data_IF_100201176455
#
_entry.id   IF_100201176455
#
_cell.length_a   1.000
_cell.length_b   1.000
_cell.length_c   1.000
_cell.angle_alpha   90.00
_cell.angle_beta   90.00
_cell.angle_gamma   90.00
#
_symmetry.space_group_name_H-M   'P 1'
#
loop_
_entity.id
_entity.type
_entity.pdbx_description
1 polymer ?
#
# COMPACT_ATOMS: atom_id res chain seq x y z
N UNK A 1 23.28 40.40 -55.98
CA UNK A 1 22.92 39.95 -54.53
C UNK A 1 21.71 39.17 -55.03
N UNK A 2 22.13 37.69 -54.68
CA UNK A 2 20.89 36.19 -54.64
C UNK A 2 20.56 36.36 -52.80
N UNK A 3 18.97 36.69 -52.56
CA UNK A 3 19.11 36.17 -51.12
C UNK A 3 18.74 34.58 -51.56
N UNK A 4 19.09 34.23 -50.73
CA UNK A 4 19.74 32.81 -50.61
C UNK A 4 18.12 32.04 -49.36
N UNK A 5 17.20 32.18 -50.18
CA UNK A 5 16.03 31.64 -49.69
C UNK A 5 16.21 29.89 -48.68
N UNK A 6 16.73 30.19 -47.68
CA UNK A 6 16.43 28.91 -46.55
C UNK A 6 15.01 28.19 -46.76
N UNK A 7 15.75 27.05 -47.52
CA UNK A 7 14.87 26.01 -47.41
C UNK A 7 14.06 25.46 -46.25
N UNK A 8 13.19 25.77 -45.43
CA UNK A 8 12.51 24.74 -44.20
C UNK A 8 13.27 23.32 -44.74
N UNK A 9 13.26 22.79 -43.70
CA UNK A 9 13.73 21.59 -43.72
C UNK A 9 12.72 20.47 -43.48
N UNK A 10 12.66 19.46 -44.51
CA UNK A 10 11.82 18.72 -45.13
C UNK A 10 11.62 17.70 -43.77
N UNK A 11 10.31 17.80 -43.26
CA UNK A 11 9.71 17.15 -41.57
C UNK A 11 9.47 15.71 -42.56
N UNK A 12 10.36 14.78 -42.13
CA UNK A 12 10.02 13.08 -42.11
C UNK A 12 9.16 12.97 -41.23
N UNK A 13 7.91 12.06 -42.06
CA UNK A 13 7.09 11.88 -41.88
C UNK A 13 6.84 10.27 -41.53
N UNK A 14 6.72 9.64 -40.03
CA UNK A 14 6.49 8.48 -39.71
C UNK A 14 5.34 7.87 -39.31
N UNK A 15 4.74 6.39 -39.90
CA UNK A 15 3.78 6.05 -38.68
C UNK A 15 3.45 5.98 -37.63
N UNK A 16 2.88 6.41 -36.68
CA UNK A 16 2.25 6.14 -35.54
C UNK A 16 3.35 5.56 -34.41
N UNK A 17 3.20 3.96 -34.62
CA UNK A 17 3.85 2.90 -34.01
C UNK A 17 5.24 2.96 -34.26
N UNK A 18 5.55 3.77 -35.44
CA UNK A 18 7.31 3.61 -35.59
C UNK A 18 7.27 4.96 -34.61
N UNK A 19 6.91 6.15 -34.99
CA UNK A 19 7.11 7.30 -34.14
C UNK A 19 6.94 6.71 -32.88
N UNK A 20 6.69 6.40 -32.27
CA UNK A 20 6.61 5.98 -30.88
C UNK A 20 7.71 5.42 -30.28
N UNK A 21 8.17 4.45 -31.01
CA UNK A 21 9.39 3.77 -30.65
C UNK A 21 10.71 4.51 -31.07
N UNK A 22 10.64 5.66 -31.89
CA UNK A 22 11.91 6.02 -32.51
C UNK A 22 12.24 7.32 -31.38
N UNK A 23 10.78 7.96 -30.88
CA UNK A 23 11.00 9.05 -30.41
C UNK A 23 9.59 9.29 -29.09
N UNK A 24 10.05 8.61 -28.43
CA UNK A 24 8.66 8.33 -27.63
C UNK A 24 7.87 9.93 -26.36
N UNK A 25 8.63 10.59 -26.27
CA UNK A 25 8.61 12.35 -25.91
C UNK A 25 8.45 12.84 -26.60
N UNK A 26 8.44 13.03 -27.94
CA UNK A 26 7.65 14.70 -28.98
C UNK A 26 6.39 13.27 -29.56
N UNK A 27 6.58 11.82 -29.42
CA UNK A 27 5.38 11.68 -29.57
C UNK A 27 3.99 11.80 -28.55
N UNK A 28 4.38 11.67 -27.60
CA UNK A 28 3.69 12.14 -26.10
C UNK A 28 2.97 13.72 -25.97
N UNK A 29 4.27 14.50 -26.66
CA UNK A 29 3.96 15.78 -26.99
C UNK A 29 3.40 16.21 -28.01
N UNK A 30 3.49 15.46 -28.92
CA UNK A 30 2.25 15.78 -30.47
C UNK A 30 0.78 15.48 -29.80
N UNK A 31 0.66 14.34 -28.68
CA UNK A 31 -0.59 13.66 -28.58
C UNK A 31 -1.22 14.53 -27.29
N UNK A 32 -0.56 15.15 -26.21
CA UNK A 32 -0.96 16.09 -25.56
C UNK A 32 -1.01 17.78 -25.93
N UNK A 33 -0.61 17.65 -26.69
CA UNK A 33 -0.62 19.23 -27.93
C UNK A 33 -1.54 19.08 -29.22
N UNK A 34 -2.71 18.79 -29.47
CA UNK A 34 -3.20 18.27 -30.76
C UNK A 34 -2.95 20.31 -31.32
N UNK A 35 -2.90 19.99 -32.61
CA UNK A 35 -2.70 21.36 -33.35
C UNK A 35 -3.77 22.31 -33.13
N UNK A 36 -4.24 23.52 -32.88
CA UNK A 36 -5.08 24.48 -32.60
C UNK A 36 -6.04 24.68 -33.58
N UNK A 37 -5.67 24.45 -34.42
CA UNK A 37 -7.02 24.20 -36.29
C UNK A 37 -7.60 23.39 -35.72
N UNK A 38 -7.90 22.56 -35.18
CA UNK A 38 -8.65 21.41 -34.70
C UNK A 38 -9.50 21.68 -33.29
N UNK A 39 -10.37 22.42 -33.42
CA UNK A 39 -11.38 22.53 -32.36
C UNK A 39 -11.95 21.22 -31.53
N UNK A 40 -12.01 20.13 -32.21
CA UNK A 40 -12.42 19.03 -31.55
C UNK A 40 -11.69 18.13 -30.88
N UNK A 41 -10.21 17.96 -30.97
CA UNK A 41 -8.81 17.32 -30.61
C UNK A 41 -9.01 17.48 -29.22
N UNK A 42 -9.71 16.98 -27.98
CA UNK A 42 -9.16 17.13 -26.73
C UNK A 42 -7.55 16.71 -26.09
N UNK A 43 -6.81 17.17 -25.85
CA UNK A 43 -5.21 16.28 -25.07
C UNK A 43 -6.12 14.79 -24.70
N UNK A 44 -4.76 13.61 -25.38
CA UNK A 44 -4.57 12.84 -25.03
C UNK A 44 -4.09 11.96 -24.92
N UNK A 45 -3.69 10.94 -23.85
CA UNK A 45 -2.52 10.11 -24.08
C UNK A 45 -2.52 9.25 -24.97
N UNK A 46 -1.48 8.93 -24.96
CA UNK A 46 -0.96 7.87 -26.17
C UNK A 46 -2.45 6.63 -25.87
N UNK A 47 -3.08 6.01 -24.60
CA UNK A 47 -3.73 5.34 -24.66
C UNK A 47 -5.00 5.66 -24.64
N UNK A 48 -5.41 6.87 -25.20
CA UNK A 48 -6.86 7.86 -25.71
C UNK A 48 -6.89 8.03 -24.12
N UNK A 49 -6.52 8.06 -23.19
CA UNK A 49 -7.18 8.56 -21.81
C UNK A 49 -6.99 10.04 -22.04
N UNK A 50 -7.64 11.19 -21.05
CA UNK A 50 -7.48 12.08 -20.69
C UNK A 50 -5.78 12.25 -19.55
N UNK A 51 -5.36 13.80 -19.46
CA UNK A 51 -4.58 13.39 -18.39
C UNK A 51 -4.53 13.48 -16.90
N UNK A 52 -5.91 13.64 -16.93
CA UNK A 52 -6.51 13.53 -15.35
C UNK A 52 -7.45 12.53 -15.06
N UNK A 53 -7.21 11.51 -15.79
CA UNK A 53 -8.50 10.10 -16.23
C UNK A 53 -7.59 8.69 -15.28
N UNK A 54 -7.61 8.46 -14.49
CA UNK A 54 -7.41 7.14 -14.26
C UNK A 54 -7.81 6.10 -14.96
N UNK A 55 -6.82 4.89 -13.99
CA UNK A 55 -7.32 3.29 -15.21
C UNK A 55 -8.67 3.11 -14.04
N UNK A 56 -9.28 1.99 -14.96
CA UNK A 56 -10.69 1.45 -14.39
C UNK A 56 -9.91 0.80 -13.81
N UNK A 57 -10.51 0.37 -12.17
CA UNK A 57 -10.39 -0.47 -11.00
C UNK A 57 -10.92 -1.42 -10.78
N UNK A 58 -10.96 -2.49 -10.29
CA UNK A 58 -11.56 -3.37 -9.86
C UNK A 58 -10.77 -4.40 -9.05
N UNK A 59 -11.45 -4.74 -7.77
CA UNK A 59 -11.11 -5.52 -6.39
C UNK A 59 -11.97 -6.52 -6.28
N UNK A 60 -11.67 -8.09 -6.66
CA UNK A 60 -12.29 -9.10 -5.99
C UNK A 60 -11.80 -9.70 -4.72
N UNK A 61 -12.54 -9.33 -3.44
CA UNK A 61 -12.08 -10.21 -2.10
C UNK A 61 -12.08 -11.87 -2.12
N UNK A 62 -11.48 -12.39 -1.16
CA UNK A 62 -11.66 -13.47 -1.05
C UNK A 62 -11.00 -14.77 -2.06
N UNK A 63 -10.02 -13.97 -3.01
CA UNK A 63 -9.60 -14.73 -4.56
C UNK A 63 -8.72 -16.30 -3.71
N UNK A 64 -8.48 -16.00 -2.61
CA UNK A 64 -7.53 -17.49 -2.28
C UNK A 64 -7.80 -17.81 -0.85
N UNK A 65 -8.31 -19.37 -0.65
CA UNK A 65 -9.28 -19.96 -0.18
C UNK A 65 -8.45 -19.98 0.97
N UNK A 66 -6.72 -20.42 1.33
CA UNK A 66 -6.12 -21.04 2.24
C UNK A 66 -5.30 -19.83 2.98
N UNK A 67 -5.78 -18.37 2.12
CA UNK A 67 -4.96 -17.35 2.69
C UNK A 67 -6.48 -17.00 4.21
N UNK A 68 -5.65 -16.20 5.22
CA UNK A 68 -6.57 -15.31 5.90
C UNK A 68 -7.33 -14.52 5.48
N UNK A 69 -7.00 -13.63 4.66
CA UNK A 69 -7.34 -12.73 3.59
C UNK A 69 -6.73 -12.63 2.62
N UNK A 70 -7.89 -12.44 1.57
CA UNK A 70 -6.92 -12.35 -0.03
C UNK A 70 -8.04 -11.28 -0.82
N UNK A 71 -7.24 -10.75 -1.44
CA UNK A 71 -7.34 -9.91 -2.46
C UNK A 71 -6.78 -9.78 -3.88
N UNK A 72 -7.47 -9.97 -5.20
CA UNK A 72 -7.38 -9.33 -6.54
C UNK A 72 -7.42 -8.50 -6.94
N UNK A 73 -6.66 -7.46 -7.16
CA UNK A 73 -6.93 -5.56 -7.86
C UNK A 73 -6.11 -5.98 -9.16
N UNK A 74 -7.05 -5.88 -10.18
CA UNK A 74 -7.27 -4.83 -11.17
C UNK A 74 -7.08 -3.64 -11.96
N UNK A 75 -6.02 -2.83 -12.18
CA UNK A 75 -6.04 -1.67 -12.23
C UNK A 75 -5.38 -1.76 -13.91
N UNK A 76 -6.46 -1.36 -14.84
CA UNK A 76 -6.23 -1.34 -16.35
C UNK A 76 -6.04 -2.77 -16.87
N UNK A 77 -4.15 -2.98 -17.11
CA UNK A 77 -3.59 -4.17 -17.46
C UNK A 77 -2.85 -4.43 -16.23
N UNK A 78 -2.82 -3.57 -15.17
CA UNK A 78 -1.13 -4.49 -14.07
C UNK A 78 -2.70 -5.22 -12.71
N UNK A 79 -2.44 -6.40 -13.00
CA UNK A 79 -2.96 -7.07 -11.99
C UNK A 79 -2.06 -7.73 -10.69
N UNK A 80 -2.70 -7.50 -9.90
CA UNK A 80 -1.81 -7.72 -8.41
C UNK A 80 -2.62 -8.69 -7.30
N UNK A 81 -2.24 -9.77 -6.63
CA UNK A 81 -2.73 -10.65 -6.02
C UNK A 81 -1.88 -10.23 -4.45
N UNK A 82 -2.64 -10.06 -3.84
CA UNK A 82 -2.68 -9.55 -2.50
C UNK A 82 -2.93 -11.18 -1.70
N UNK A 83 -1.99 -11.97 -0.38
CA UNK A 83 -2.70 -12.40 0.44
C UNK A 83 -1.93 -12.72 1.89
N UNK A 84 -2.83 -12.48 2.69
CA UNK A 84 -2.37 -12.59 4.44
C UNK A 84 -2.25 -13.82 5.11
N UNK A 85 -1.19 -13.69 5.37
CA UNK A 85 -1.16 -15.01 6.45
C UNK A 85 -1.23 -14.79 7.99
N UNK A 86 -1.64 -14.94 8.82
CA UNK A 86 -1.19 -15.31 10.08
C UNK A 86 -0.27 -15.80 10.69
N UNK A 87 0.62 -15.79 11.30
CA UNK A 87 1.23 -16.36 12.36
C UNK A 87 1.26 -16.11 13.40
N UNK A 88 1.86 -16.81 15.00
CA UNK A 88 1.58 -16.55 16.17
C UNK A 88 3.21 -16.25 17.01
N UNK A 89 3.53 -14.98 17.09
CA UNK A 89 5.08 -14.75 17.75
C UNK A 89 4.87 -14.66 19.22
N UNK A 90 5.26 -15.63 19.97
CA UNK A 90 5.49 -15.76 21.21
C UNK A 90 6.16 -15.09 21.74
N UNK A 91 5.65 -14.44 22.80
CA UNK A 91 6.59 -12.80 23.71
C UNK A 91 8.04 -13.16 24.08
N UNK A 92 8.03 -14.43 24.22
CA UNK A 92 9.42 -14.59 24.55
C UNK A 92 10.22 -14.48 23.23
N UNK A 93 9.99 -14.87 22.23
CA UNK A 93 10.75 -14.50 20.75
C UNK A 93 11.25 -12.97 20.53
N UNK A 94 10.29 -12.10 21.33
CA UNK A 94 9.95 -10.42 21.09
C UNK A 94 11.45 -10.16 22.08
N UNK A 95 12.19 -9.42 21.13
CA UNK A 95 13.43 -8.62 21.49
C UNK A 95 12.75 -7.23 22.27
N UNK A 96 13.20 -6.87 23.95
CA UNK A 96 12.84 -6.17 24.78
C UNK A 96 11.25 -6.02 24.53
N UNK A 97 10.50 -7.46 25.00
CA UNK A 97 9.09 -6.91 25.06
C UNK A 97 8.71 -6.33 26.16
N UNK A 98 7.70 -5.38 26.80
CA UNK A 98 7.07 -4.78 27.59
C UNK A 98 5.86 -4.86 27.47
N UNK A 99 5.53 -5.34 28.80
CA UNK A 99 4.15 -6.30 28.90
C UNK A 99 3.27 -4.61 29.42
N UNK A 100 2.18 -4.40 28.39
CA UNK A 100 1.12 -3.58 28.74
C UNK A 100 0.27 -3.27 29.60
N UNK A 101 0.09 -2.57 29.94
CA UNK A 101 -0.51 -2.20 31.38
C UNK A 101 -1.98 -2.02 31.87
N UNK A 102 -3.08 -3.29 32.10
CA UNK A 102 -4.12 -3.53 31.57
C UNK A 102 -5.08 -2.40 32.54
N UNK A 103 -4.35 -1.86 33.13
CA UNK A 103 -5.46 -0.63 33.78
C UNK A 103 -5.28 1.12 33.09
N UNK A 104 -4.21 1.25 32.35
CA UNK A 104 -4.50 2.95 31.39
C UNK A 104 -4.23 3.70 32.42
N UNK A 105 -3.39 3.34 33.86
CA UNK A 105 -3.55 4.83 34.37
C UNK A 105 -2.08 5.41 34.36
N UNK A 106 -1.44 5.24 33.38
CA UNK A 106 0.42 5.52 33.73
C UNK A 106 0.83 6.14 32.25
N UNK A 107 1.93 6.57 32.42
CA UNK A 107 2.51 7.52 31.34
C UNK A 107 2.71 6.72 29.87
N UNK A 108 2.64 5.29 29.98
CA UNK A 108 1.99 4.00 29.41
C UNK A 108 0.98 3.93 27.84
N UNK A 109 0.30 5.10 28.00
CA UNK A 109 -0.64 5.65 26.48
C UNK A 109 -0.03 5.65 25.36
N UNK A 110 1.27 5.55 25.58
CA UNK A 110 2.06 5.52 24.43
C UNK A 110 2.30 4.62 23.63
N UNK A 111 2.07 3.64 24.52
CA UNK A 111 2.71 1.92 24.12
C UNK A 111 2.49 1.35 22.91
N UNK A 112 1.23 1.73 22.62
CA UNK A 112 0.49 1.04 21.73
C UNK A 112 0.97 1.57 20.43
N UNK A 113 1.48 3.06 20.33
CA UNK A 113 1.43 3.62 18.95
C UNK A 113 2.97 3.32 18.17
N UNK A 114 3.91 2.30 19.05
CA UNK A 114 5.25 1.85 18.86
C UNK A 114 5.16 0.69 18.50
N UNK A 115 4.30 -0.20 18.87
CA UNK A 115 4.47 -1.80 19.64
C UNK A 115 4.23 -3.04 18.01
N UNK A 116 3.36 -1.92 16.92
CA UNK A 116 3.89 -2.47 15.99
C UNK A 116 4.56 -2.38 14.90
N UNK A 117 5.18 -1.79 14.79
CA UNK A 117 6.61 -1.35 14.21
C UNK A 117 8.03 -1.91 14.76
N UNK A 118 7.76 -1.71 16.66
CA UNK A 118 8.82 -2.53 17.36
C UNK A 118 9.02 -3.65 17.72
N UNK A 119 7.88 -4.66 17.05
CA UNK A 119 7.81 -6.09 16.90
C UNK A 119 7.18 -6.56 15.80
N UNK A 120 7.49 -5.78 14.67
CA UNK A 120 7.77 -6.08 13.12
C UNK A 120 6.21 -6.94 13.27
N UNK A 121 5.02 -6.70 13.40
CA UNK A 121 4.01 -7.07 13.43
C UNK A 121 2.97 -7.66 12.38
N UNK A 122 3.53 -6.57 11.23
CA UNK A 122 3.11 -6.64 9.56
C UNK A 122 4.25 -6.08 8.67
N UNK A 123 4.71 -7.70 7.71
CA UNK A 123 5.27 -7.90 7.14
C UNK A 123 5.04 -8.14 5.91
N UNK A 124 4.84 -6.91 5.04
CA UNK A 124 4.91 -7.07 3.25
C UNK A 124 5.96 -7.51 2.38
N UNK A 125 5.77 -8.46 1.79
CA UNK A 125 6.82 -9.07 0.66
C UNK A 125 6.34 -8.60 -0.75
N UNK A 126 6.89 -8.86 -1.56
CA UNK A 126 6.32 -8.06 -2.71
C UNK A 126 7.28 -8.93 -3.82
N UNK A 127 6.61 -9.73 -4.68
CA UNK A 127 7.30 -10.46 -5.31
C UNK A 127 6.34 -9.92 -6.85
N UNK A 128 7.83 -9.74 -7.96
CA UNK A 128 7.38 -9.86 -9.31
C UNK A 128 7.57 -10.61 -10.29
N UNK A 129 6.27 -11.30 -10.15
CA UNK A 129 5.84 -12.72 -11.04
C UNK A 129 7.27 -12.83 -12.37
N UNK A 130 7.62 -14.19 -12.87
CA UNK A 130 7.84 -14.47 -14.20
C UNK A 130 7.06 -14.58 -14.94
N UNK A 131 7.69 -13.44 -15.62
CA UNK A 131 6.52 -13.30 -17.02
C UNK A 131 5.27 -11.94 -16.87
N UNK A 132 5.69 -10.92 -15.83
CA UNK A 132 4.83 -9.88 -15.12
C UNK A 132 5.21 -9.05 -16.07
N UNK A 133 6.20 -8.90 -16.46
CA UNK A 133 6.82 -7.96 -17.40
C UNK A 133 8.12 -8.87 -17.84
N UNK A 134 8.60 -8.24 -19.47
CA UNK A 134 9.51 -8.58 -20.51
C UNK A 134 11.13 -8.44 -19.57
N UNK A 135 11.30 -7.88 -18.42
CA UNK A 135 12.30 -7.27 -17.94
C UNK A 135 12.64 -8.16 -16.68
N UNK A 136 11.65 -9.03 -16.12
CA UNK A 136 11.59 -9.90 -14.68
C UNK A 136 11.62 -11.08 -15.42
N UNK A 137 13.28 -11.88 -15.69
CA UNK A 137 13.59 -13.02 -15.77
C UNK A 137 13.44 -14.25 -14.78
N UNK A 138 13.29 -15.23 -15.12
CA UNK A 138 13.22 -16.23 -13.76
C UNK A 138 14.65 -16.63 -13.35
N UNK A 139 14.80 -16.50 -12.00
CA UNK A 139 15.65 -17.16 -11.28
C UNK A 139 16.91 -15.40 -10.84
N UNK A 140 16.34 -14.68 -11.20
CA UNK A 140 16.91 -13.30 -10.41
C UNK A 140 17.06 -12.62 -9.41
N UNK A 141 17.86 -12.28 -8.64
CA UNK A 141 17.58 -11.62 -7.15
C UNK A 141 16.64 -10.93 -7.00
N UNK A 142 16.20 -10.44 -6.17
CA UNK A 142 14.94 -9.55 -6.15
C UNK A 142 15.32 -7.99 -6.12
N UNK A 143 14.30 -7.58 -7.60
CA UNK A 143 15.06 -6.35 -8.21
C UNK A 143 15.07 -5.14 -6.81
N UNK A 144 15.88 -4.02 -7.57
CA UNK A 144 15.73 -3.07 -6.75
C UNK A 144 14.65 -2.28 -6.68
N UNK A 145 13.63 -2.56 -7.34
CA UNK A 145 11.87 -1.87 -7.76
C UNK A 145 11.08 -2.78 -7.07
N UNK A 146 11.18 -4.04 -6.63
CA UNK A 146 10.12 -4.73 -5.69
C UNK A 146 10.88 -4.05 -4.26
N UNK A 147 12.55 -4.40 -4.35
CA UNK A 147 12.89 -3.93 -2.74
C UNK A 147 12.32 -2.44 -2.28
N UNK A 148 12.31 -1.35 -3.11
CA UNK A 148 12.15 0.01 -2.80
C UNK A 148 10.52 -0.17 -2.53
N UNK A 149 10.03 -0.65 -3.05
CA UNK A 149 8.51 -0.81 -2.83
C UNK A 149 7.68 -1.69 -2.19
N UNK A 150 8.50 -2.72 -1.26
CA UNK A 150 7.99 -3.80 -0.15
C UNK A 150 8.65 -2.24 0.97
N UNK A 151 9.64 -1.44 1.11
CA UNK A 151 10.04 -1.12 2.01
C UNK A 151 9.51 0.35 1.94
N UNK A 152 8.55 0.89 0.84
CA UNK A 152 7.65 1.93 0.65
C UNK A 152 6.13 1.32 1.17
N UNK A 153 5.34 -0.12 1.05
CA UNK A 153 4.59 -0.35 1.48
C UNK A 153 4.68 -0.54 3.15
N UNK A 154 5.41 -1.02 3.41
CA UNK A 154 6.14 -1.35 4.87
C UNK A 154 6.29 -0.10 5.91
N UNK A 155 6.96 1.00 5.19
CA UNK A 155 6.77 2.44 6.05
C UNK A 155 5.30 3.37 6.09
N UNK A 156 4.56 3.14 4.62
CA UNK A 156 3.18 3.30 4.78
C UNK A 156 2.33 2.45 5.75
N UNK A 157 2.20 1.32 5.78
CA UNK A 157 1.60 0.42 6.79
C UNK A 157 1.75 0.99 8.35
N UNK A 158 3.41 1.08 8.76
CA UNK A 158 3.50 0.95 9.93
C UNK A 158 2.75 2.96 10.35
N UNK A 159 2.79 3.55 9.47
CA UNK A 159 2.67 5.04 9.21
C UNK A 159 1.34 5.71 9.32
N UNK A 160 0.36 4.72 8.75
CA UNK A 160 -1.12 5.02 8.30
C UNK A 160 -1.74 4.71 9.67
N UNK A 161 -1.07 2.79 10.25
CA UNK A 161 -1.44 2.68 11.48
C UNK A 161 -3.38 1.81 11.37
N UNK A 162 -3.13 1.18 10.44
CA UNK A 162 -4.50 0.99 9.94
C UNK A 162 -5.00 -0.34 10.94
N UNK A 163 -4.16 -1.24 11.25
CA UNK A 163 -4.54 -1.93 12.19
C UNK A 163 -4.24 -1.80 13.44
N UNK A 164 -4.93 -1.66 14.81
CA UNK A 164 -4.87 -1.43 15.92
C UNK A 164 -3.71 -3.00 16.22
N UNK A 165 -2.68 -2.59 17.13
CA UNK A 165 -1.79 -3.44 17.91
C UNK A 165 -2.53 -4.54 19.46
N UNK A 166 -4.27 -3.76 19.26
CA UNK A 166 -4.66 -4.69 20.49
C UNK A 166 -5.56 -5.67 20.34
N UNK A 167 -6.02 -5.48 18.74
CA UNK A 167 -6.58 -6.12 18.31
C UNK A 167 -5.88 -7.57 17.60
N UNK A 168 -4.31 -7.91 17.89
CA UNK A 168 -3.58 -8.47 17.33
C UNK A 168 -2.66 -9.09 18.60
N UNK A 169 -2.97 -9.08 20.15
CA UNK A 169 -2.54 -9.39 20.92
C UNK A 169 -3.45 -10.53 21.33
N UNK A 170 -2.65 -11.73 21.62
CA UNK A 170 -3.44 -12.73 22.44
C UNK A 170 -3.20 -13.03 23.81
N UNK A 171 -4.09 -12.83 25.04
CA UNK A 171 -4.35 -12.58 26.31
C UNK A 171 -4.29 -14.27 27.04
N UNK A 172 -3.67 -14.69 27.85
CA UNK A 172 -3.80 -15.47 28.49
C UNK A 172 -4.78 -14.90 29.83
N UNK A 173 -6.01 -15.30 29.82
CA UNK A 173 -6.45 -14.65 31.18
C UNK A 173 -6.71 -16.57 32.28
N UNK A 174 -5.90 -16.75 33.36
CA UNK A 174 -6.16 -17.57 34.13
C UNK A 174 -7.42 -17.77 34.17
N UNK A 175 -8.24 -19.07 34.40
CA UNK A 175 -9.48 -19.40 34.28
C UNK A 175 -9.23 -19.31 35.90
N UNK A 176 -9.86 -18.22 36.70
CA UNK A 176 -10.03 -18.38 38.00
C UNK A 176 -11.30 -19.93 38.17
N UNK A 177 -10.35 -20.56 38.96
CA UNK A 177 -11.14 -21.75 39.17
C UNK A 177 -11.81 -21.14 40.23
N UNK A 178 -13.47 -21.32 40.07
CA UNK A 178 -14.34 -20.83 41.02
C UNK A 178 -14.31 -22.02 41.44
N UNK A 179 -14.20 -22.45 42.35
CA UNK A 179 -14.27 -23.57 43.60
C UNK A 179 -15.77 -23.28 43.77
N UNK A 180 -16.98 -24.07 42.56
CA UNK A 180 -18.32 -24.44 43.17
C UNK A 180 -17.83 -25.12 44.06
N UNK A 181 -17.94 -25.14 45.48
CA UNK A 181 -18.31 -25.84 46.86
C UNK A 181 -19.40 -26.92 46.20
N UNK A 182 -19.31 -28.30 46.08
CA UNK A 182 -20.56 -29.27 46.48
C UNK A 182 -19.29 -30.61 46.97
N UNK A 183 -19.19 -31.24 47.75
CA UNK A 183 -18.86 -32.54 48.31
C UNK A 183 -17.73 -32.94 49.29
N UNK A 184 -17.61 -32.92 50.24
CA UNK A 184 -16.97 -32.85 51.75
C UNK A 184 -16.28 -33.64 51.54
N UNK A 185 -14.82 -33.45 52.63
CA UNK A 185 -14.22 -34.49 53.61
C UNK A 185 -12.58 -34.61 52.59
N UNK A 186 -11.88 -34.30 52.51
CA UNK A 186 -10.90 -35.28 53.93
C UNK A 186 -9.54 -33.92 54.18
N UNK A 187 -9.02 -33.69 54.85
CA UNK A 187 -7.81 -32.80 55.28
C UNK A 187 -6.58 -33.59 55.17
N UNK A 188 -5.50 -33.29 54.78
CA UNK A 188 -3.89 -33.22 55.37
C UNK A 188 -2.97 -32.10 54.56
N UNK A 189 -2.73 -31.04 55.72
CA UNK A 189 -1.99 -29.99 55.28
C UNK A 189 -0.39 -30.70 54.91
N UNK A 190 0.32 -29.76 53.30
CA UNK A 190 1.32 -29.99 52.89
C UNK A 190 1.91 -28.51 53.01
N UNK A 191 2.49 -27.69 53.49
CA UNK A 191 2.31 -26.58 53.44
C UNK A 191 3.61 -26.53 52.01
N UNK A 192 3.08 -26.59 51.12
CA UNK A 192 3.70 -25.63 50.03
C UNK A 192 3.38 -24.26 49.50
N UNK A 193 4.04 -23.51 50.48
CA UNK A 193 4.33 -22.11 50.08
C UNK A 193 4.38 -21.91 48.34
N UNK A 194 3.57 -21.97 47.91
CA UNK A 194 3.26 -21.60 46.63
C UNK A 194 2.97 -19.88 46.38
N UNK A 195 3.97 -18.83 46.16
CA UNK A 195 3.73 -17.53 46.19
C UNK A 195 2.62 -17.13 45.49
N UNK A 196 1.40 -16.89 46.43
CA UNK A 196 0.14 -16.41 45.44
C UNK A 196 0.27 -14.97 45.08
N UNK A 197 1.50 -15.26 43.45
CA UNK A 197 1.29 -13.57 42.54
C UNK A 197 -0.08 -14.10 42.01
N UNK A 198 -0.87 -13.20 42.05
CA UNK A 198 -1.80 -12.64 41.31
C UNK A 198 -1.46 -12.70 40.14
N UNK A 199 -2.37 -14.13 39.24
CA UNK A 199 -2.00 -14.35 37.81
C UNK A 199 -2.79 -13.06 37.01
N UNK A 200 -2.19 -11.54 37.08
CA UNK A 200 -2.70 -10.74 36.44
C UNK A 200 -2.88 -11.20 34.81
N UNK A 201 -3.54 -10.83 34.11
CA UNK A 201 -3.94 -11.21 32.48
C UNK A 201 -2.75 -10.56 31.84
N UNK A 202 -2.08 -11.42 31.06
CA UNK A 202 -0.66 -11.35 30.88
C UNK A 202 -0.57 -11.61 29.42
N UNK A 203 -0.62 -10.77 28.01
CA UNK A 203 -0.34 -10.83 27.09
C UNK A 203 0.68 -12.34 26.68
N UNK A 204 0.39 -13.11 26.29
CA UNK A 204 1.78 -14.48 25.98
C UNK A 204 2.06 -14.72 24.27
N UNK A 205 1.29 -13.69 23.05
CA UNK A 205 1.74 -13.48 22.07
C UNK A 205 1.32 -12.47 21.35
N UNK A 206 1.23 -12.18 20.30
CA UNK A 206 0.97 -11.88 19.17
C UNK A 206 0.42 -12.47 17.89
N UNK A 207 -0.06 -11.67 16.90
CA UNK A 207 -0.19 -11.93 15.95
C UNK A 207 0.51 -11.21 15.16
N UNK A 208 1.50 -11.97 14.03
CA UNK A 208 2.26 -11.26 12.85
C UNK A 208 1.78 -11.56 11.96
N UNK A 209 1.27 -10.53 10.78
CA UNK A 209 0.58 -10.61 9.33
C UNK A 209 1.77 -10.56 8.34
N UNK A 210 2.16 -11.96 7.94
CA UNK A 210 2.83 -11.86 6.60
C UNK A 210 1.60 -11.43 5.56
N UNK A 211 1.90 -10.31 4.64
CA UNK A 211 1.56 -9.87 3.80
C UNK A 211 2.20 -9.80 2.34
N UNK A 212 2.09 -11.06 1.47
CA UNK A 212 2.46 -11.72 0.11
C UNK A 212 1.83 -10.83 -0.68
N UNK A 213 2.65 -9.95 -1.83
CA UNK A 213 2.06 -9.78 -3.00
C UNK A 213 2.40 -10.22 -3.90
N UNK A 214 1.78 -10.76 -4.96
CA UNK A 214 2.25 -10.93 -6.38
C UNK A 214 1.56 -10.75 -7.54
N UNK A 215 2.41 -9.69 -8.10
CA UNK A 215 2.58 -8.81 -9.59
C UNK A 215 2.39 -9.78 -10.58
N UNK A 216 0.96 -10.41 -11.09
CA UNK A 216 0.58 -10.93 -12.01
C UNK A 216 0.76 -10.64 -13.91
N UNK A 217 0.58 -9.23 -13.48
CA UNK A 217 0.81 -8.00 -14.60
C UNK A 217 1.39 -6.96 -14.71
N UNK A 218 2.46 -6.25 -15.42
CA UNK A 218 2.65 -5.06 -14.65
C UNK A 218 2.58 -4.00 -15.91
N UNK A 219 2.16 -2.68 -15.72
CA UNK A 219 2.18 -2.10 -16.31
C UNK A 219 2.14 -0.50 -16.10
N UNK A 220 3.21 -0.33 -15.74
CA UNK A 220 3.10 1.13 -14.89
C UNK A 220 2.52 1.76 -13.63
N UNK A 221 2.70 2.16 -12.59
CA UNK A 221 2.68 2.60 -11.33
C UNK A 221 1.99 1.49 -10.63
N UNK A 222 2.97 0.82 -10.13
CA UNK A 222 2.85 -0.56 -9.57
C UNK A 222 2.60 -0.01 -7.73
N UNK A 223 3.34 1.30 -7.04
CA UNK A 223 2.69 1.31 -5.66
C UNK A 223 1.56 1.67 -5.60
N UNK A 224 0.52 2.35 -6.08
CA UNK A 224 -0.93 2.30 -6.28
C UNK A 224 -2.04 1.36 -5.99
N UNK A 225 -1.31 0.07 -6.92
CA UNK A 225 -1.70 -0.97 -7.33
C UNK A 225 -1.52 -1.99 -5.76
N UNK A 226 0.08 -2.08 -5.71
CA UNK A 226 0.39 -2.88 -4.50
C UNK A 226 -0.47 -2.54 -3.33
N UNK A 227 -0.87 -0.99 -3.14
CA UNK A 227 -1.16 -0.49 -1.55
C UNK A 227 -2.79 -0.77 -1.68
N UNK A 228 -3.12 -0.16 -2.76
CA UNK A 228 -5.28 -0.72 -2.60
C UNK A 228 -5.18 -2.32 -2.56
N UNK A 229 -4.27 -3.60 -3.49
CA UNK A 229 -4.50 -4.40 -2.68
C UNK A 229 -4.32 -4.96 -1.10
N UNK A 230 -3.22 -4.05 -0.92
CA UNK A 230 -3.13 -4.55 0.75
C UNK A 230 -4.25 -4.00 1.21
N UNK A 231 -4.83 -3.25 1.15
CA UNK A 231 -5.75 -2.45 2.04
C UNK A 231 -7.30 -3.12 1.94
N UNK A 232 -7.44 -3.67 0.74
CA UNK A 232 -8.49 -4.40 0.25
C UNK A 232 -8.16 -6.12 1.00
N UNK A 233 -7.27 -6.74 1.22
CA UNK A 233 -7.01 -8.06 1.47
C UNK A 233 -6.61 -7.94 3.23
N UNK A 234 -6.18 -6.76 3.89
CA UNK A 234 -6.25 -6.90 5.45
C UNK A 234 -8.03 -6.35 5.07
N UNK A 235 -9.19 -5.81 4.63
CA UNK A 235 -10.22 -5.91 5.13
C UNK A 235 -10.67 -7.35 4.98
N UNK A 236 -10.57 -8.20 4.43
CA UNK A 236 -11.18 -9.47 4.35
C UNK A 236 -10.44 -10.33 5.44
N UNK A 237 -9.59 -10.00 6.33
CA UNK A 237 -8.77 -10.92 7.06
C UNK A 237 -9.29 -11.37 8.51
N UNK A 238 -9.88 -12.85 8.01
CA UNK A 238 -10.49 -13.60 9.33
C UNK A 238 -9.27 -13.98 10.29
N UNK A 239 -8.96 -14.09 11.00
CA UNK A 239 -7.59 -14.94 12.22
C UNK A 239 -8.83 -15.63 12.89
N UNK A 240 -8.04 -16.65 12.92
CA UNK A 240 -9.34 -17.93 14.29
C UNK A 240 -8.32 -17.17 15.42
N UNK A 241 -9.46 -17.70 16.70
CA UNK A 241 -9.47 -17.15 17.70
C UNK A 241 -8.25 -17.99 18.39
N UNK A 242 -7.11 -17.46 18.93
CA UNK A 242 -6.16 -18.03 19.60
C UNK A 242 -6.40 -18.14 20.84
N UNK A 243 -6.30 -19.22 21.61
CA UNK A 243 -5.74 -18.72 23.22
C UNK A 243 -5.17 -19.47 23.84
N UNK A 244 -4.07 -19.33 24.89
CA UNK A 244 -3.46 -19.89 25.57
C UNK A 244 -3.60 -21.17 26.18
N UNK A 245 -2.84 -22.59 25.69
CA UNK A 245 -3.21 -23.81 26.78
C UNK A 245 -2.01 -23.55 27.63
N UNK A 246 -2.42 -23.57 29.28
CA UNK A 246 -1.20 -23.54 29.87
C UNK A 246 -0.57 -25.21 29.96
N UNK A 247 -1.58 -25.84 29.60
CA UNK A 247 -1.19 -27.68 30.00
C UNK A 247 -0.03 -28.37 28.63
N UNK A 248 0.29 -27.30 27.43
CA UNK A 248 0.90 -27.61 26.24
C UNK A 248 2.00 -26.11 26.21
N UNK A 249 1.38 -25.38 26.90
CA UNK A 249 2.37 -23.83 26.81
C UNK A 249 2.99 -23.72 25.33
N UNK A 250 1.90 -23.95 25.06
CA UNK A 250 1.46 -23.13 23.24
C UNK A 250 0.01 -22.61 23.05
N UNK A 251 0.19 -21.45 22.30
CA UNK A 251 -1.18 -21.04 21.37
C UNK A 251 -1.53 -22.23 20.87
N UNK A 252 -2.76 -22.19 20.93
CA UNK A 252 -3.85 -23.37 20.34
C UNK A 252 -5.34 -22.24 19.64
N UNK A 253 -5.18 -21.93 18.02
CA UNK A 253 -6.30 -21.40 17.40
C UNK A 253 -7.43 -22.65 17.46
N UNK A 254 -8.69 -22.00 17.35
CA UNK A 254 -10.06 -22.43 16.36
C UNK A 254 -9.97 -22.49 15.16
N UNK A 255 -10.81 -24.06 15.12
CA UNK A 255 -10.83 -24.36 14.04
C UNK A 255 -12.49 -23.70 12.97
N UNK A 256 -13.09 -23.01 14.14
CA UNK A 256 -14.37 -22.81 14.31
C UNK A 256 -15.15 -21.45 14.45
N UNK A 257 -14.18 -20.97 15.24
CA UNK A 257 -14.11 -19.45 15.80
C UNK A 257 -12.90 -18.53 15.22
N UNK A 258 -14.08 -17.04 14.37
CA UNK A 258 -12.83 -16.59 13.51
C UNK A 258 -13.53 -15.34 13.89
N UNK A 259 -11.93 -14.03 14.35
CA UNK A 259 -12.33 -12.84 14.48
C UNK A 259 -11.86 -12.06 13.28
N UNK A 260 -12.61 -11.05 12.41
CA UNK A 260 -12.70 -10.61 11.58
C UNK A 260 -11.85 -8.97 12.05
N UNK A 261 -10.78 -8.57 11.21
CA UNK A 261 -9.73 -7.42 11.68
C UNK A 261 -10.82 -6.29 11.59
N UNK A 262 -10.39 -5.09 12.22
CA UNK A 262 -11.32 -3.98 12.09
C UNK A 262 -10.07 -3.08 11.57
N UNK A 263 -10.30 -2.85 10.35
CA UNK A 263 -9.21 -1.45 9.61
C UNK A 263 -9.84 -0.07 10.33
N UNK A 264 -9.06 0.66 10.47
CA UNK A 264 -9.08 2.28 10.62
C UNK A 264 -8.93 3.10 9.28
N UNK A 265 -9.95 3.47 8.79
CA UNK A 265 -10.17 3.96 7.54
C UNK A 265 -10.10 3.63 6.36
N UNK A 266 -9.20 4.25 5.23
CA UNK A 266 -9.08 4.12 3.76
C UNK A 266 -8.29 4.71 3.20
N UNK A 267 -6.98 4.64 3.62
CA UNK A 267 -5.97 5.44 2.89
C UNK A 267 -5.82 4.78 1.36
N UNK A 268 -5.86 6.01 0.21
CA UNK A 268 -6.14 5.19 -0.85
C UNK A 268 -4.57 6.11 -1.46
N UNK A 269 -3.90 5.58 -2.49
CA UNK A 269 -2.74 5.65 -2.79
C UNK A 269 -3.46 6.10 -4.17
N UNK A 270 -3.12 7.71 -4.52
CA UNK A 270 -2.45 8.17 -6.09
C UNK A 270 -1.38 8.86 -6.05
N UNK A 271 -1.06 8.55 -7.89
CA UNK A 271 0.55 8.67 -8.31
C UNK A 271 0.14 9.29 -9.15
N UNK A 272 1.20 10.62 -9.46
CA UNK A 272 0.70 11.54 -10.89
C UNK A 272 2.30 11.95 -10.96
N UNK A 273 2.26 11.88 -12.47
CA UNK A 273 3.80 11.82 -13.30
C UNK A 273 3.66 13.16 -13.59
N UNK A 274 5.08 14.73 -13.68
CA UNK A 274 4.80 15.63 -14.57
C UNK A 274 5.75 15.19 -15.52
N UNK A 275 5.02 15.44 -17.09
CA UNK A 275 6.20 15.48 -18.12
C UNK A 275 5.78 16.90 -18.94
N UNK A 276 6.92 17.02 -19.14
CA UNK A 276 7.85 18.82 -19.38
C UNK A 276 7.63 18.63 -21.08
N UNK A 277 7.38 19.57 -21.28
CA UNK A 277 7.62 19.96 -23.04
C UNK A 277 9.06 19.81 -23.45
N UNK A 278 10.08 20.11 -22.97
CA UNK A 278 11.47 20.22 -23.34
C UNK A 278 12.40 18.74 -22.26
N UNK A 279 12.77 17.70 -22.57
CA UNK A 279 13.18 16.83 -22.43
C UNK A 279 14.46 16.76 -21.80
N UNK A 280 15.56 18.04 -21.68
CA UNK A 280 16.79 18.59 -21.67
C UNK A 280 16.39 19.76 -20.67
N UNK A 281 16.02 20.03 -19.66
CA UNK A 281 16.01 21.25 -18.55
C UNK A 281 16.86 22.17 -18.49
N UNK A 282 17.33 22.77 -19.93
CA UNK A 282 17.58 24.17 -20.63
C UNK A 282 16.82 24.72 -20.71
N UNK A 283 16.62 25.96 -19.40
CA UNK A 283 15.67 26.58 -18.75
C UNK A 283 16.21 27.88 -19.48
N UNK A 284 16.36 28.15 -20.65
CA UNK A 284 16.70 29.19 -21.02
C UNK A 284 15.45 30.35 -19.76
N UNK A 285 16.66 31.39 -18.97
CA UNK A 285 16.23 32.30 -17.94
C UNK A 285 15.01 32.97 -18.37
N UNK A 286 13.33 32.74 -18.64
CA UNK A 286 12.32 33.77 -18.33
C UNK A 286 11.31 32.66 -19.18
N UNK A 287 11.67 31.91 -19.46
CA UNK A 287 9.96 31.12 -20.06
C UNK A 287 9.76 29.88 -19.28
N UNK A 288 8.33 30.13 -18.73
CA UNK A 288 7.55 28.95 -17.92
C UNK A 288 7.07 27.79 -19.19
N UNK A 289 8.03 27.14 -18.43
CA UNK A 289 8.17 25.49 -19.14
C UNK A 289 6.40 25.15 -19.31
N UNK A 290 5.81 25.18 -20.24
CA UNK A 290 4.40 24.15 -20.12
C UNK A 290 4.97 22.60 -19.64
N UNK A 291 4.30 21.98 -19.01
CA UNK A 291 3.98 20.82 -17.82
C UNK A 291 2.51 20.64 -17.74
N UNK A 292 2.41 19.19 -18.74
CA UNK A 292 1.46 18.42 -17.94
C UNK A 292 1.50 17.50 -16.77
N UNK A 293 0.47 17.51 -16.25
CA UNK A 293 -0.26 16.43 -14.99
C UNK A 293 -0.82 15.11 -15.30
N UNK A 294 0.25 14.15 -15.06
CA UNK A 294 -0.51 12.44 -15.85
C UNK A 294 -0.87 11.66 -14.34
N UNK A 295 -2.51 11.97 -14.19
CA UNK A 295 -2.69 11.01 -13.29
C UNK A 295 -2.51 9.58 -13.65
N UNK A 296 -2.06 8.52 -12.61
CA UNK A 296 -1.80 7.02 -12.72
C UNK A 296 -1.39 6.79 -14.38
N UNK A 297 0.30 7.16 -13.94
CA UNK A 297 1.38 7.46 -15.43
C UNK A 297 1.14 5.57 -15.67
N UNK A 298 1.19 5.40 -16.87
CA UNK A 298 1.77 3.84 -17.80
C UNK A 298 3.17 3.54 -17.56
N UNK A 299 3.49 2.62 -18.14
CA UNK A 299 5.16 2.04 -18.04
C UNK A 299 6.01 3.43 -19.36
N UNK A 300 5.14 3.89 -20.02
CA UNK A 300 5.81 4.47 -21.18
C UNK A 300 6.19 6.19 -20.24
N UNK A 301 4.84 6.34 -20.17
CA UNK A 301 5.26 7.55 -19.40
C UNK A 301 6.16 7.50 -18.19
N UNK A 302 6.10 7.15 -17.25
CA UNK A 302 6.97 6.79 -16.06
C UNK A 302 8.39 6.87 -16.50
N UNK A 303 8.33 6.42 -17.90
CA UNK A 303 10.00 6.10 -18.43
C UNK A 303 10.57 7.75 -19.02
N UNK A 304 9.74 8.52 -19.59
CA UNK A 304 9.61 9.58 -19.52
C UNK A 304 9.86 10.67 -18.71
N UNK A 305 8.78 10.59 -17.61
CA UNK A 305 8.78 11.73 -17.01
C UNK A 305 9.69 11.87 -15.57
N UNK A 306 10.37 12.41 -15.44
CA UNK A 306 11.43 12.51 -14.21
C UNK A 306 11.05 13.20 -13.39
N UNK A 307 9.80 13.50 -12.72
CA UNK A 307 9.14 14.08 -11.71
C UNK A 307 7.56 13.14 -11.28
N UNK A 308 7.99 12.81 -10.10
CA UNK A 308 6.71 11.93 -10.10
C UNK A 308 5.89 11.96 -8.48
N UNK A 309 4.92 12.51 -8.29
CA UNK A 309 4.23 12.60 -6.88
C UNK A 309 3.12 11.46 -6.41
N UNK A 310 3.82 10.75 -5.52
CA UNK A 310 2.43 9.95 -4.93
C UNK A 310 1.82 10.57 -3.34
N UNK A 311 1.09 10.72 -3.47
CA UNK A 311 -0.08 11.09 -1.83
C UNK A 311 -0.94 10.00 -1.89
N UNK A 312 -1.01 10.03 -0.30
CA UNK A 312 -1.93 8.51 0.11
C UNK A 312 -3.10 9.70 0.85
N UNK A 313 -4.32 9.36 0.52
CA UNK A 313 -5.13 10.19 1.28
C UNK A 313 -6.61 9.41 1.81
N UNK A 314 -6.86 9.67 2.76
CA UNK A 314 -8.08 9.00 3.70
C UNK A 314 -9.24 10.67 3.96
N UNK A 315 -10.43 9.97 3.40
CA UNK A 315 -11.68 10.81 3.42
C UNK A 315 -12.41 9.82 4.09
N UNK A 316 -11.74 9.23 5.52
CA UNK A 316 -12.99 8.03 5.96
C UNK A 316 -14.00 9.23 7.04
N UNK A 317 -13.63 10.12 7.50
CA UNK A 317 -14.23 10.90 8.84
C UNK A 317 -14.91 12.37 7.89
N UNK A 318 -15.16 12.18 6.50
CA UNK A 318 -15.43 13.64 5.95
C UNK A 318 -14.49 15.16 6.32
N UNK A 319 -13.42 14.83 6.71
CA UNK A 319 -12.05 15.59 6.38
C UNK A 319 -11.15 14.83 5.07
N UNK A 320 -10.42 15.49 4.42
CA UNK A 320 -9.27 15.40 4.00
C UNK A 320 -7.87 15.25 4.92
N UNK A 321 -7.75 13.60 5.31
CA UNK A 321 -6.53 13.71 5.47
C UNK A 321 -5.96 12.77 4.98
N UNK A 322 -4.04 13.56 4.42
CA UNK A 322 -3.18 13.44 4.22
C UNK A 322 -2.51 12.65 4.54
N UNK A 323 -2.03 11.54 4.39
CA UNK A 323 -1.36 10.09 5.18
C UNK A 323 0.30 10.26 4.77
N UNK A 324 0.48 10.50 3.69
CA UNK A 324 2.01 10.45 3.46
C UNK A 324 1.88 11.16 1.84
N UNK A 325 3.13 12.25 1.67
CA UNK A 325 2.72 12.87 0.05
C UNK A 325 4.93 12.52 -0.04
N UNK A 326 5.06 12.28 -1.53
CA UNK A 326 6.62 11.57 -1.58
C UNK A 326 6.25 12.03 -2.99
N UNK A 327 7.39 13.53 -2.91
CA UNK A 327 8.01 13.61 -4.28
C UNK A 327 8.78 12.81 -4.67
N UNK A 328 9.41 12.63 -5.92
CA UNK A 328 10.57 12.02 -6.34
C UNK A 328 11.12 12.86 -7.72
N UNK A 329 11.97 13.93 -7.73
CA UNK A 329 12.22 14.40 -8.59
C UNK A 329 11.79 15.65 -8.84
N UNK A 330 12.26 16.32 -10.11
CA UNK A 330 12.10 17.99 -10.55
C UNK A 330 11.79 19.03 -9.23
N UNK A 331 11.19 20.14 -10.00
CA UNK A 331 11.22 21.32 -9.48
C UNK A 331 9.86 22.01 -9.67
N UNK A 332 8.94 21.58 -10.59
CA UNK A 332 7.63 21.84 -10.81
C UNK A 332 6.24 21.85 -9.95
N UNK A 333 6.60 20.93 -9.22
CA UNK A 333 5.41 20.88 -8.29
C UNK A 333 5.19 21.92 -7.42
N UNK A 334 5.15 22.90 -7.41
CA UNK A 334 4.70 24.39 -6.35
C UNK A 334 3.54 23.74 -5.19
N UNK A 335 3.39 24.68 -3.82
CA UNK A 335 2.56 24.74 -3.40
C UNK A 335 1.24 24.29 -4.00
N UNK A 336 0.59 25.00 -4.85
CA UNK A 336 -0.54 25.50 -5.65
C UNK A 336 -0.68 24.25 -6.45
N UNK A 337 -0.30 23.25 -6.79
CA UNK A 337 -0.23 22.24 -7.79
C UNK A 337 -0.61 21.47 -6.68
N UNK A 338 0.06 21.16 -5.33
CA UNK A 338 0.03 19.83 -4.54
C UNK A 338 -1.28 20.21 -4.35
N UNK A 339 -2.07 21.60 -4.15
CA UNK A 339 -3.17 21.82 -3.16
C UNK A 339 -4.41 21.00 -4.22
N UNK A 340 -4.25 21.47 -5.61
CA UNK A 340 -4.69 21.11 -6.81
C UNK A 340 -5.07 19.39 -7.13
N UNK A 341 -3.74 18.77 -7.07
CA UNK A 341 -3.66 17.38 -6.75
C UNK A 341 -4.09 16.71 -5.51
N UNK A 342 -5.03 17.32 -4.32
CA UNK A 342 -5.28 16.69 -3.46
C UNK A 342 -6.74 16.89 -3.58
N UNK A 343 -7.15 17.42 -4.20
CA UNK A 343 -9.06 17.23 -4.76
C UNK A 343 -9.29 16.61 -5.98
N UNK A 344 -7.53 16.02 -6.78
CA UNK A 344 -8.29 15.21 -7.43
C UNK A 344 -8.00 13.80 -7.16
N UNK A 345 -6.72 13.76 -5.85
CA UNK A 345 -6.73 12.39 -5.02
C UNK A 345 -8.28 12.34 -4.74
N UNK A 346 -8.87 13.14 -3.50
CA UNK A 346 -10.10 13.06 -3.44
C UNK A 346 -11.40 12.68 -4.12
N UNK A 347 -11.19 13.09 -4.91
CA UNK A 347 -12.51 12.60 -6.35
C UNK A 347 -12.05 10.99 -6.83
N UNK A 348 -10.76 10.80 -6.76
CA UNK A 348 -10.23 9.18 -6.87
C UNK A 348 -10.31 8.01 -5.54
N UNK A 349 -10.32 8.76 -4.48
CA UNK A 349 -10.80 8.25 -4.06
C UNK A 349 -12.51 7.98 -3.21
N UNK A 350 -13.32 8.21 -3.94
CA UNK A 350 -14.86 8.29 -3.50
C UNK A 350 -15.06 7.23 -4.66
N UNK A 351 -13.58 7.06 -5.85
CA UNK A 351 -14.54 5.78 -6.70
C UNK A 351 -13.93 5.02 -6.52
N UNK A 352 -12.84 5.07 -5.73
CA UNK A 352 -12.22 3.79 -5.35
C UNK A 352 -13.11 3.23 -3.67
N UNK A 353 -13.49 4.16 -3.15
CA UNK A 353 -14.46 3.66 -2.01
C UNK A 353 -15.61 3.09 -2.61
N UNK A 354 -16.36 3.19 -3.56
CA UNK A 354 -17.33 2.54 -4.58
C UNK A 354 -17.17 1.49 -4.64
N UNK A 355 -16.12 1.14 -5.57
CA UNK A 355 -14.96 -0.17 -6.23
C UNK A 355 -14.80 -1.34 -4.52
N UNK A 356 -14.42 -1.00 -3.17
CA UNK A 356 -14.12 -1.64 -2.51
C UNK A 356 -15.48 -1.90 -1.41
N UNK A 357 -16.53 -0.95 -1.71
CA UNK A 357 -17.91 -1.82 -1.37
C UNK A 357 -18.07 -3.34 -1.46
#
# INVERSE_FOLDING_TARGET
MATDAASAPHSLTFPRGIFAKLSPHPYLLRTLCPDPSNSSSTPQRTNGRRPNEARPFRVNLGSLSHAHGSALVRAGDTTVLCGVRGEVLPVERIPLFRQPDVNGSGIGATVGRGELKEYDLLVPNIELATGSAPQFLPGVPPTALAQTLSTRVYSLLHSTRLVSAEELRIWYRPVATNRSKEGEDVEMEEECQEESGEEQDRVVAYWVLYIDLVFLSFDGNPFDVAWAAVVAALRDTKLPVARWDPDREMVVCSKTETMKLTIKGLPIACSAAVFLEKEHGEVAVGEKNRHWILLDPDRLEESLCKEVITMVVDFSDGETRIRAIEKQGGTVFGRELIRSFALVAEDRWKVVKEVMK
#
